data_IF_666070323337
#
_entry.id   IF_666070323337
#
_cell.length_a   1.000
_cell.length_b   1.000
_cell.length_c   1.000
_cell.angle_alpha   90.00
_cell.angle_beta   90.00
_cell.angle_gamma   90.00
#
_symmetry.space_group_name_H-M   'P 1'
#
loop_
_entity.id
_entity.type
_entity.pdbx_description
1 polymer ?
#
# COMPACT_ATOMS: atom_id res chain seq x y z
N UNK A 1 5.21 32.62 13.45
CA UNK A 1 5.20 31.13 13.86
C UNK A 1 4.43 30.91 12.47
N UNK A 2 5.48 29.85 11.36
CA UNK A 2 5.38 29.78 9.99
C UNK A 2 3.60 28.54 10.30
N UNK A 3 2.86 28.61 9.29
CA UNK A 3 2.19 27.55 8.86
C UNK A 3 2.62 26.16 8.16
N UNK A 4 3.46 25.38 8.99
CA UNK A 4 4.05 24.12 9.23
C UNK A 4 3.24 23.26 9.27
N UNK A 5 3.18 22.07 8.75
CA UNK A 5 2.59 20.62 9.32
C UNK A 5 3.50 19.80 9.28
N UNK A 6 3.63 19.15 10.86
CA UNK A 6 4.67 17.87 10.66
C UNK A 6 4.60 16.77 10.02
N UNK A 7 5.17 15.90 9.49
CA UNK A 7 4.74 14.80 8.59
C UNK A 7 5.59 13.34 9.26
N UNK A 8 5.17 12.61 9.86
CA UNK A 8 5.42 11.30 10.25
C UNK A 8 5.72 10.35 8.65
N UNK A 9 6.80 9.66 8.81
CA UNK A 9 7.40 9.01 7.97
C UNK A 9 8.81 7.69 8.82
N UNK A 10 7.91 6.41 9.86
CA UNK A 10 9.08 5.39 10.35
C UNK A 10 8.67 4.19 9.96
N UNK A 11 9.07 3.63 8.39
CA UNK A 11 8.88 2.72 7.67
C UNK A 11 10.09 2.03 8.35
N UNK A 12 9.23 0.34 8.96
CA UNK A 12 9.88 -0.77 9.91
C UNK A 12 10.77 -1.27 8.78
N UNK A 13 10.51 -1.23 7.13
CA UNK A 13 11.14 -1.85 6.40
C UNK A 13 12.56 -1.22 5.86
N UNK A 14 13.10 -0.10 6.79
CA UNK A 14 13.96 0.79 6.89
C UNK A 14 14.22 1.40 5.27
N UNK A 15 13.48 1.35 4.01
CA UNK A 15 13.36 2.19 3.47
C UNK A 15 13.14 4.13 3.00
N UNK A 16 12.69 4.49 4.13
CA UNK A 16 12.08 5.53 4.48
C UNK A 16 11.79 6.09 3.54
N UNK A 17 12.62 7.77 2.90
CA UNK A 17 12.30 8.30 1.91
C UNK A 17 12.69 7.30 0.46
N UNK A 18 13.08 6.10 0.25
CA UNK A 18 13.59 5.58 -0.58
C UNK A 18 12.15 4.76 -0.99
N UNK A 19 11.12 4.43 -0.21
CA UNK A 19 10.09 3.88 -0.49
C UNK A 19 9.24 4.84 -1.47
N UNK A 20 9.14 4.71 -2.66
CA UNK A 20 8.24 4.76 -3.79
C UNK A 20 6.95 5.30 -3.56
N UNK A 21 6.23 4.47 -3.58
CA UNK A 21 4.93 4.51 -2.73
C UNK A 21 4.75 5.71 -1.60
N UNK A 22 5.56 5.71 -0.54
CA UNK A 22 5.59 6.49 0.50
C UNK A 22 5.77 8.10 0.10
N UNK A 23 7.51 7.95 -0.91
CA UNK A 23 7.67 9.64 -1.02
C UNK A 23 6.38 9.98 -2.34
N UNK A 24 6.62 9.41 -3.31
CA UNK A 24 4.84 9.65 -4.08
C UNK A 24 3.88 10.53 -3.02
N UNK A 25 3.43 9.99 -2.47
CA UNK A 25 2.35 10.34 -1.21
C UNK A 25 2.87 11.67 -0.96
N UNK A 26 3.73 11.77 -0.13
CA UNK A 26 4.56 12.48 0.60
C UNK A 26 4.83 13.90 -0.60
N UNK A 27 5.27 13.91 -1.52
CA UNK A 27 5.48 15.13 -2.87
C UNK A 27 4.01 15.42 -3.35
N UNK A 28 3.15 14.37 -3.32
CA UNK A 28 1.82 15.03 -3.61
C UNK A 28 0.95 15.69 -1.98
N UNK A 29 1.58 15.35 -1.21
CA UNK A 29 0.79 16.21 0.21
C UNK A 29 1.60 17.54 0.15
N UNK A 30 2.90 17.31 -0.24
CA UNK A 30 3.71 18.75 -0.09
C UNK A 30 3.38 19.50 -1.37
N UNK A 31 3.45 19.32 -2.09
CA UNK A 31 2.71 20.58 -3.50
C UNK A 31 1.39 20.73 -3.12
N UNK A 32 0.60 20.23 -2.47
CA UNK A 32 -0.74 20.92 -2.24
C UNK A 32 -0.94 21.66 -0.87
N UNK A 33 -0.26 21.90 -0.18
CA UNK A 33 0.09 22.22 1.04
C UNK A 33 0.98 23.62 1.04
N UNK A 34 1.80 23.36 -0.29
CA UNK A 34 2.39 24.57 -0.65
C UNK A 34 1.54 25.77 -1.67
N UNK A 35 0.86 25.58 -2.15
CA UNK A 35 -0.26 25.73 -2.79
C UNK A 35 -1.49 26.58 -1.79
N UNK A 36 -1.36 25.95 -1.10
CA UNK A 36 -2.32 26.60 0.73
C UNK A 36 -1.63 27.08 1.74
N UNK A 37 -0.18 27.46 1.12
CA UNK A 37 0.47 28.32 1.74
C UNK A 37 0.85 27.89 3.04
N UNK A 38 0.57 26.72 3.00
CA UNK A 38 1.92 25.90 4.20
C UNK A 38 2.84 25.31 3.79
N UNK A 39 3.81 24.97 4.49
CA UNK A 39 5.16 24.45 4.10
C UNK A 39 5.42 23.19 5.32
N UNK A 40 5.77 21.93 5.11
CA UNK A 40 6.16 20.31 5.58
C UNK A 40 7.79 20.28 6.33
N UNK A 41 7.39 19.79 7.64
CA UNK A 41 8.89 19.23 8.42
C UNK A 41 8.37 17.83 8.63
N UNK A 42 9.84 16.86 8.35
CA UNK A 42 9.75 15.90 9.45
C UNK A 42 9.97 15.74 10.43
N UNK A 43 9.22 14.85 11.36
CA UNK A 43 9.24 14.82 12.93
C UNK A 43 10.55 13.71 13.50
N UNK A 44 10.91 13.99 14.00
CA UNK A 44 12.22 13.16 14.35
C UNK A 44 11.83 11.38 14.95
N UNK A 45 11.38 10.94 14.41
CA UNK A 45 11.38 9.34 15.46
C UNK A 45 12.23 8.59 16.00
N UNK A 46 13.53 8.76 15.14
CA UNK A 46 14.73 7.79 15.45
C UNK A 46 15.42 8.44 16.40
N UNK A 47 15.48 9.81 16.85
CA UNK A 47 16.00 9.61 18.19
C UNK A 47 15.86 8.67 19.51
N UNK A 48 16.96 7.98 20.41
CA UNK A 48 16.83 7.39 21.64
C UNK A 48 16.01 7.85 22.56
N UNK A 49 15.40 6.94 23.31
CA UNK A 49 14.97 7.46 24.26
C UNK A 49 15.51 7.99 25.25
N UNK A 50 16.82 7.56 25.38
CA UNK A 50 18.02 7.72 26.44
C UNK A 50 18.79 8.99 26.54
N UNK A 51 18.41 9.47 24.80
CA UNK A 51 19.17 10.92 24.46
C UNK A 51 18.84 11.91 25.26
N UNK A 52 19.64 12.62 26.20
CA UNK A 52 19.03 13.95 26.95
C UNK A 52 18.13 14.90 26.47
N UNK A 53 18.36 15.38 24.34
CA UNK A 53 17.36 15.74 23.73
C UNK A 53 16.46 15.45 23.31
N UNK A 54 16.10 13.93 23.88
CA UNK A 54 14.93 13.10 23.32
C UNK A 54 13.85 13.89 23.73
N UNK A 55 12.75 14.11 22.81
CA UNK A 55 11.61 14.94 22.60
C UNK A 55 10.54 13.84 22.37
N UNK A 56 9.33 13.69 22.80
CA UNK A 56 8.33 12.80 22.34
C UNK A 56 7.60 13.53 21.19
N UNK A 57 6.72 12.35 20.01
CA UNK A 57 5.97 12.97 19.09
C UNK A 57 5.03 14.31 19.50
N UNK A 58 4.73 14.11 20.20
CA UNK A 58 3.62 15.09 21.27
C UNK A 58 4.46 16.94 21.48
N UNK A 59 5.56 16.36 22.22
CA UNK A 59 6.63 17.87 22.37
C UNK A 59 7.07 18.50 21.05
N UNK A 60 7.54 17.65 20.48
CA UNK A 60 8.19 18.17 18.64
C UNK A 60 6.75 18.90 18.44
N UNK A 61 5.44 18.19 18.47
CA UNK A 61 4.82 19.26 17.81
C UNK A 61 4.44 20.09 18.56
N UNK A 62 4.29 20.64 19.51
CA UNK A 62 3.73 21.54 20.71
C UNK A 62 5.24 22.39 20.27
N UNK A 63 6.36 22.10 20.97
CA UNK A 63 7.88 22.84 20.95
C UNK A 63 7.94 23.48 19.24
N UNK A 64 7.33 23.29 18.07
CA UNK A 64 7.70 23.99 16.86
C UNK A 64 6.78 23.82 16.30
N UNK A 65 5.41 24.25 17.32
CA UNK A 65 4.15 25.06 16.83
C UNK A 65 3.76 24.68 15.33
N UNK A 66 4.04 22.74 14.95
CA UNK A 66 3.09 22.81 13.78
C UNK A 66 1.80 22.62 13.56
N UNK A 67 0.79 22.85 12.81
CA UNK A 67 -0.76 22.89 12.51
C UNK A 67 -1.63 22.04 12.64
N UNK A 68 -0.62 20.77 12.77
CA UNK A 68 -1.21 19.53 12.46
C UNK A 68 0.25 18.66 12.03
N UNK A 69 -0.77 17.03 11.87
CA UNK A 69 0.22 16.48 11.30
C UNK A 69 0.06 15.32 10.36
N UNK A 70 0.66 15.10 9.26
CA UNK A 70 0.13 13.87 8.91
C UNK A 70 1.41 12.71 8.77
N UNK A 71 0.32 11.85 9.02
CA UNK A 71 1.20 10.22 9.40
C UNK A 71 0.64 9.33 8.37
N UNK A 72 2.02 9.48 7.64
CA UNK A 72 2.61 8.01 6.12
C UNK A 72 2.46 6.54 6.76
N UNK A 73 3.59 6.77 7.42
CA UNK A 73 3.84 5.23 7.90
C UNK A 73 4.60 5.54 9.64
N UNK A 74 4.21 4.72 10.56
CA UNK A 74 4.41 4.21 11.88
C UNK A 74 3.21 3.31 12.55
N UNK A 75 3.76 2.66 13.50
CA UNK A 75 3.08 1.87 14.41
C UNK A 75 2.33 2.60 15.06
N UNK A 76 0.91 1.68 16.09
CA UNK A 76 -0.22 2.84 16.13
C UNK A 76 0.51 2.52 17.65
N UNK A 77 1.39 1.75 18.01
CA UNK A 77 2.06 2.35 19.54
C UNK A 77 2.53 3.29 20.02
N UNK A 78 3.34 4.17 18.32
CA UNK A 78 4.12 5.54 18.89
C UNK A 78 3.54 6.40 18.50
N UNK A 79 2.29 5.98 17.82
CA UNK A 79 1.23 7.53 17.62
C UNK A 79 -0.26 7.78 18.36
N UNK A 80 0.18 6.69 19.16
CA UNK A 80 -1.22 6.49 20.46
C UNK A 80 -1.48 7.61 21.11
N UNK A 81 -0.16 8.40 21.71
CA UNK A 81 -0.12 9.41 22.54
C UNK A 81 -0.82 11.10 21.54
N UNK A 82 -0.42 10.90 20.23
CA UNK A 82 -0.58 11.77 19.34
C UNK A 82 -2.13 11.78 18.67
N UNK A 83 -2.90 11.16 18.45
CA UNK A 83 -3.72 10.60 17.52
C UNK A 83 -5.16 11.17 18.88
N UNK A 84 -4.37 10.24 20.26
CA UNK A 84 -5.73 10.84 21.48
C UNK A 84 -5.14 12.53 22.10
N UNK A 85 -4.32 13.21 21.74
CA UNK A 85 -4.17 14.72 21.57
C UNK A 85 -5.13 15.26 20.76
N UNK A 86 -5.34 16.88 21.55
CA UNK A 86 -5.77 17.73 20.76
C UNK A 86 -5.47 18.38 19.42
N UNK A 87 -3.71 18.15 18.69
CA UNK A 87 -3.58 17.85 17.76
C UNK A 87 -4.07 17.44 16.71
N UNK A 88 -4.72 18.08 15.36
CA UNK A 88 -5.20 17.91 14.27
C UNK A 88 -4.41 16.74 13.72
N UNK A 89 -5.07 15.05 13.24
CA UNK A 89 -3.97 14.39 12.28
C UNK A 89 -4.92 14.18 11.24
N UNK A 90 -3.86 13.93 10.08
CA UNK A 90 -4.38 13.23 8.86
C UNK A 90 -3.20 11.72 9.04
N UNK A 91 -4.01 10.91 8.63
CA UNK A 91 -3.16 9.61 8.25
C UNK A 91 -3.69 8.74 7.58
N UNK A 92 -2.24 8.17 6.37
CA UNK A 92 -2.69 7.11 5.32
C UNK A 92 -3.03 5.27 6.47
N UNK A 93 -3.77 5.16 6.04
CA UNK A 93 -4.48 3.70 6.03
C UNK A 93 -3.99 3.16 7.60
N UNK A 94 -4.87 3.70 8.24
CA UNK A 94 -5.32 3.97 9.39
C UNK A 94 -6.76 4.15 9.87
N UNK A 95 -7.35 3.48 11.29
CA UNK A 95 -8.50 3.61 11.90
C UNK A 95 -8.74 3.74 13.33
N UNK A 96 -8.08 5.17 13.07
CA UNK A 96 -8.71 5.75 14.43
C UNK A 96 -10.00 6.94 14.51
N UNK A 97 -10.81 6.76 15.48
CA UNK A 97 -11.96 7.68 15.45
C UNK A 97 -11.35 9.02 15.54
N UNK A 98 -11.28 9.99 15.50
CA UNK A 98 -10.79 11.02 15.20
C UNK A 98 -9.80 11.41 14.55
N UNK A 99 -9.08 10.67 13.75
CA UNK A 99 -8.20 11.51 12.61
C UNK A 99 -8.79 11.16 11.24
N UNK A 100 -8.13 12.49 10.53
CA UNK A 100 -8.64 12.28 9.13
C UNK A 100 -8.04 10.98 8.12
N UNK A 101 -8.82 10.16 8.14
CA UNK A 101 -8.00 8.88 7.38
C UNK A 101 -7.97 9.02 6.05
N UNK A 102 -7.22 8.66 5.00
CA UNK A 102 -6.94 8.36 3.35
C UNK A 102 -6.20 7.30 3.29
N UNK A 103 -6.91 6.95 2.63
CA UNK A 103 -6.83 5.11 2.15
C UNK A 103 -7.15 5.02 0.48
N UNK A 104 -5.97 4.16 -0.09
CA UNK A 104 -6.42 3.83 -1.74
C UNK A 104 -7.73 2.86 -1.01
N UNK A 105 -8.28 2.65 -2.53
CA UNK A 105 -9.50 2.13 -2.78
C UNK A 105 -9.03 0.13 -2.88
N UNK A 106 -8.30 -0.32 -1.58
CA UNK A 106 -8.05 -1.45 -2.08
C UNK A 106 -8.89 -2.94 -2.51
N UNK A 107 -10.40 -2.60 -1.66
CA UNK A 107 -11.53 -3.46 -2.42
C UNK A 107 -11.58 -3.35 -4.11
N UNK A 108 -12.16 -2.25 -4.04
CA UNK A 108 -12.20 -1.93 -5.73
C UNK A 108 -10.54 -2.75 -6.61
N UNK A 109 -9.97 -2.17 -5.97
CA UNK A 109 -8.54 -2.57 -6.76
C UNK A 109 -8.46 -4.10 -7.07
N UNK A 110 -8.61 -4.95 -5.71
CA UNK A 110 -8.47 -5.96 -6.00
C UNK A 110 -9.95 -6.98 -6.46
N UNK A 111 -10.96 -6.55 -6.55
CA UNK A 111 -12.11 -6.87 -6.91
C UNK A 111 -11.68 -6.62 -9.08
N UNK A 112 -11.35 -5.27 -9.80
CA UNK A 112 -10.97 -5.63 -10.74
C UNK A 112 -9.84 -6.48 -11.34
N UNK A 113 -9.16 -6.70 -10.32
CA UNK A 113 -8.09 -7.36 -10.80
C UNK A 113 -8.33 -9.32 -10.63
N UNK A 114 -8.73 -9.24 -9.86
CA UNK A 114 -9.18 -10.94 -9.62
C UNK A 114 -10.47 -11.26 -10.71
N UNK A 115 -11.37 -10.23 -10.42
CA UNK A 115 -12.19 -10.05 -12.15
C UNK A 115 -11.70 -10.53 -13.59
N UNK A 116 -10.28 -9.67 -13.30
CA UNK A 116 -9.63 -9.38 -15.00
C UNK A 116 -9.28 -10.80 -14.72
N UNK A 117 -8.48 -11.51 -14.13
CA UNK A 117 -8.05 -12.28 -13.82
C UNK A 117 -8.74 -14.05 -14.54
N UNK A 118 -9.70 -13.97 -13.86
CA UNK A 118 -11.27 -14.64 -14.02
C UNK A 118 -11.92 -14.76 -15.49
N UNK A 119 -11.74 -13.75 -16.12
CA UNK A 119 -12.29 -13.41 -17.34
C UNK A 119 -11.07 -13.60 -18.43
N UNK A 120 -9.39 -13.84 -18.09
CA UNK A 120 -8.53 -14.29 -18.28
C UNK A 120 -8.98 -15.77 -18.72
N UNK A 121 -9.69 -16.47 -18.20
CA UNK A 121 -9.79 -18.20 -17.88
C UNK A 121 -8.88 -18.82 -16.79
N UNK A 122 -8.37 -17.77 -15.65
CA UNK A 122 -7.64 -18.58 -14.43
C UNK A 122 -8.91 -19.33 -13.62
N UNK A 123 -8.41 -19.90 -13.16
CA UNK A 123 -9.24 -21.05 -12.06
C UNK A 123 -8.66 -21.49 -10.99
N UNK A 124 -7.31 -21.54 -11.28
CA UNK A 124 -6.11 -21.65 -10.41
C UNK A 124 -5.20 -20.30 -9.62
N UNK A 125 -5.50 -19.12 -8.99
CA UNK A 125 -5.26 -18.20 -8.16
C UNK A 125 -4.41 -18.10 -7.15
N UNK A 126 -3.54 -17.99 -7.27
CA UNK A 126 -2.60 -18.21 -5.61
C UNK A 126 -2.53 -16.48 -4.92
N UNK A 127 -2.00 -15.54 -3.84
CA UNK A 127 -2.05 -14.99 -3.44
C UNK A 127 -1.03 -14.94 -2.57
N UNK A 128 -0.26 -14.17 -2.29
CA UNK A 128 1.15 -13.62 -1.93
C UNK A 128 0.85 -12.62 -1.03
N UNK A 129 0.45 -12.79 -0.01
CA UNK A 129 0.14 -11.41 0.88
C UNK A 129 1.04 -10.41 1.46
N UNK A 130 0.57 -9.31 1.44
CA UNK A 130 1.44 -8.24 2.22
C UNK A 130 1.48 -8.71 3.91
N UNK A 131 1.64 -7.47 4.54
CA UNK A 131 2.10 -7.50 6.14
C UNK A 131 0.08 -8.07 6.79
N UNK A 132 0.65 -8.73 7.90
CA UNK A 132 -1.33 -9.12 8.53
C UNK A 132 -1.53 -7.38 9.46
N UNK A 133 -1.84 -6.71 8.30
CA UNK A 133 -2.65 -5.29 8.77
C UNK A 133 -3.84 -5.18 8.20
N UNK A 134 -4.40 -4.03 8.32
CA UNK A 134 -5.88 -3.37 7.70
C UNK A 134 -5.56 -3.80 5.91
N UNK A 135 -5.19 -3.42 5.37
CA UNK A 135 -4.75 -3.35 3.40
C UNK A 135 -4.30 -4.37 3.34
N UNK A 136 -3.45 -5.40 4.18
CA UNK A 136 -3.53 -7.33 3.29
C UNK A 136 -4.58 -7.90 3.79
N UNK A 137 -5.13 -7.23 4.99
CA UNK A 137 -6.43 -7.90 5.54
C UNK A 137 -7.57 -7.49 4.39
N UNK A 138 -8.03 -6.48 3.83
CA UNK A 138 -9.00 -5.94 2.58
C UNK A 138 -8.57 -6.48 1.30
N UNK A 139 -7.42 -6.16 0.98
CA UNK A 139 -7.13 -7.11 -0.51
C UNK A 139 -7.46 -9.24 -0.13
N UNK A 140 -6.82 -9.66 0.91
CA UNK A 140 -7.29 -10.82 0.87
C UNK A 140 -8.90 -11.21 0.97
N UNK A 141 -9.24 -10.45 1.68
CA UNK A 141 -10.74 -10.83 1.81
C UNK A 141 -11.97 -10.41 0.33
N UNK A 142 -11.24 -9.67 -0.25
CA UNK A 142 -11.67 -9.42 -1.78
C UNK A 142 -11.50 -10.26 -2.40
N UNK A 143 -10.11 -10.68 -2.41
CA UNK A 143 -10.11 -11.42 -3.33
C UNK A 143 -10.46 -12.68 -3.50
N UNK A 144 -10.87 -13.17 -2.06
CA UNK A 144 -11.92 -14.57 -1.20
C UNK A 144 -12.58 -14.75 -2.21
N UNK A 145 -13.60 -13.38 -1.60
CA UNK A 145 -14.98 -12.88 -1.89
C UNK A 145 -15.58 -13.36 -3.46
N UNK A 146 -14.39 -12.70 -4.75
CA UNK A 146 -14.65 -12.31 -5.53
C UNK A 146 -14.18 -13.94 -5.83
N UNK A 147 -13.29 -14.71 -5.91
CA UNK A 147 -13.67 -16.09 -6.28
C UNK A 147 -14.51 -16.71 -5.86
N UNK A 148 -14.99 -16.77 -4.44
CA UNK A 148 -16.60 -17.44 -4.18
C UNK A 148 -17.64 -17.48 -4.78
N UNK A 149 -17.68 -15.74 -5.39
CA UNK A 149 -18.93 -15.13 -6.47
C UNK A 149 -18.67 -16.09 -7.52
N UNK A 150 -17.62 -16.48 -8.37
CA UNK A 150 -17.39 -17.43 -9.25
C UNK A 150 -17.37 -18.73 -9.04
N UNK A 151 -17.82 -19.38 -7.87
CA UNK A 151 -17.42 -20.89 -7.53
C UNK A 151 -15.98 -20.96 -7.13
N UNK A 152 -14.84 -20.10 -7.72
CA UNK A 152 -13.27 -20.76 -7.84
C UNK A 152 -13.44 -21.17 -5.61
N UNK A 153 -12.96 -22.49 -5.53
CA UNK A 153 -12.55 -22.38 -4.22
C UNK A 153 -10.90 -22.27 -4.08
N UNK A 154 -10.63 -21.28 -3.02
CA UNK A 154 -9.50 -20.96 -2.77
C UNK A 154 -9.03 -21.74 -1.45
N UNK A 155 -8.21 -22.36 -1.72
CA UNK A 155 -7.05 -23.65 -0.64
C UNK A 155 -5.89 -22.92 0.45
N UNK A 156 -6.45 -23.42 1.02
CA UNK A 156 -4.80 -22.34 2.09
C UNK A 156 -3.53 -22.59 1.56
N UNK A 157 -3.11 -23.78 0.67
CA UNK A 157 -1.96 -23.80 -0.18
C UNK A 157 -1.74 -22.91 -1.61
N UNK A 158 -2.95 -22.05 -1.03
CA UNK A 158 -3.04 -20.65 -2.50
C UNK A 158 -2.76 -19.08 -1.75
N UNK A 159 -3.07 -19.37 -0.64
CA UNK A 159 -2.66 -18.58 0.55
C UNK A 159 -1.36 -18.14 0.77
N UNK A 160 -0.39 -17.74 0.34
CA UNK A 160 1.13 -17.21 1.00
C UNK A 160 1.01 -15.95 1.77
N UNK A 161 1.63 -15.82 3.26
CA UNK A 161 1.57 -14.90 4.58
C UNK A 161 2.66 -14.34 3.75
N UNK A 162 2.95 -13.45 3.31
CA UNK A 162 3.86 -12.50 2.97
C UNK A 162 4.40 -11.05 3.67
N UNK A 163 5.20 -10.42 2.76
CA UNK A 163 5.20 -9.27 3.85
C UNK A 163 5.34 -7.93 2.24
N UNK A 164 4.59 -7.18 2.58
CA UNK A 164 5.12 -5.65 1.42
C UNK A 164 6.67 -5.64 1.07
N UNK A 165 7.21 -5.19 -0.18
CA UNK A 165 8.29 -5.23 -0.35
C UNK A 165 9.17 -6.25 -0.34
N UNK A 166 9.10 -7.02 0.34
CA UNK A 166 10.47 -8.58 0.83
C UNK A 166 10.34 -9.58 -0.29
N UNK A 167 11.26 -8.84 -1.15
CA UNK A 167 11.52 -10.31 -2.13
C UNK A 167 11.91 -11.37 -1.67
N UNK A 168 12.88 -11.61 -0.74
CA UNK A 168 13.22 -12.44 -0.65
C UNK A 168 12.11 -13.83 0.14
N UNK A 169 11.34 -13.25 0.88
CA UNK A 169 10.55 -14.08 1.35
C UNK A 169 9.23 -14.32 -0.01
N UNK A 170 9.10 -13.35 -0.98
CA UNK A 170 8.38 -13.45 -1.82
C UNK A 170 8.90 -14.81 -2.88
N UNK A 171 9.97 -14.50 -3.47
CA UNK A 171 11.03 -16.01 -3.54
C UNK A 171 10.30 -17.02 -3.33
N UNK A 172 11.53 -17.46 -1.86
CA UNK A 172 10.47 -18.43 -1.02
C UNK A 172 9.54 -19.20 -1.12
N UNK A 173 8.08 -18.11 -1.00
CA UNK A 173 6.56 -18.41 -1.20
C UNK A 173 6.27 -19.03 -2.79
N UNK A 174 6.57 -17.96 -3.79
CA UNK A 174 6.66 -18.23 -4.72
C UNK A 174 7.38 -20.04 -5.05
N UNK A 175 8.52 -20.14 -4.68
CA UNK A 175 9.16 -21.22 -5.05
C UNK A 175 8.43 -22.91 -4.26
N UNK A 176 7.48 -22.26 -3.44
CA UNK A 176 6.67 -23.30 -2.51
C UNK A 176 5.23 -23.24 -3.70
N UNK A 177 4.33 -22.20 -4.45
CA UNK A 177 3.36 -22.52 -5.23
C UNK A 177 3.96 -23.24 -6.10
N UNK A 178 5.35 -23.15 -7.35
CA UNK A 178 5.26 -23.75 -7.89
C UNK A 178 5.43 -25.23 -7.80
N UNK A 179 5.98 -25.66 -6.82
CA UNK A 179 6.07 -26.97 -6.23
C UNK A 179 4.89 -27.92 -5.83
N UNK A 180 3.32 -26.96 -5.98
CA UNK A 180 2.24 -27.70 -6.04
C UNK A 180 2.24 -28.99 -6.99
N UNK A 181 1.56 -29.93 -6.86
CA UNK A 181 1.20 -30.47 -7.53
C UNK A 181 0.08 -30.17 -8.66
N UNK A 182 -0.85 -29.31 -7.99
CA UNK A 182 -1.80 -28.48 -8.85
C UNK A 182 -1.23 -26.68 -8.89
N UNK A 183 0.09 -26.77 -9.50
CA UNK A 183 0.10 -25.26 -9.32
C UNK A 183 -0.71 -23.85 -9.70
N UNK A 184 -0.54 -22.89 -9.14
CA UNK A 184 -1.14 -21.79 -9.88
C UNK A 184 -1.21 -21.71 -11.27
N UNK A 185 -1.86 -21.01 -11.63
CA UNK A 185 -1.87 -21.10 -13.45
C UNK A 185 -1.66 -18.64 -13.08
N UNK A 186 -1.95 -18.51 -12.12
CA UNK A 186 -2.06 -17.27 -11.86
C UNK A 186 -1.34 -16.95 -10.23
N UNK A 187 -0.24 -15.87 -10.48
CA UNK A 187 0.03 -15.36 -8.56
C UNK A 187 -0.37 -13.87 -8.50
N UNK A 188 -0.79 -13.62 -7.33
CA UNK A 188 -0.79 -11.98 -7.27
C UNK A 188 -0.26 -11.79 -6.28
N UNK A 189 0.77 -10.97 -6.25
CA UNK A 189 1.68 -10.59 -5.27
C UNK A 189 1.20 -9.23 -4.41
N UNK A 190 2.01 -9.51 -3.41
CA UNK A 190 1.45 -8.13 -2.37
C UNK A 190 1.68 -6.93 -2.85
N UNK A 191 2.37 -6.47 -3.73
CA UNK A 191 3.37 -5.30 -4.37
C UNK A 191 4.07 -5.31 -5.82
N UNK A 192 4.25 -4.76 -6.19
CA UNK A 192 5.09 -4.46 -7.56
C UNK A 192 6.97 -4.88 -7.28
N UNK A 193 7.48 -3.83 -5.77
CA UNK A 193 8.70 -4.52 -5.65
C UNK A 193 8.63 -6.11 -4.98
N UNK A 194 7.84 -6.70 -4.46
CA UNK A 194 7.91 -7.79 -3.92
C UNK A 194 7.74 -8.98 -4.73
N UNK A 195 7.12 -8.27 -6.11
CA UNK A 195 6.43 -9.38 -7.05
C UNK A 195 8.33 -9.67 -7.99
N UNK A 196 9.31 -8.85 -7.86
CA UNK A 196 10.28 -9.13 -8.83
C UNK A 196 11.26 -10.20 -8.46
N UNK A 197 10.83 -10.59 -6.71
CA UNK A 197 11.38 -11.90 -5.94
C UNK A 197 10.81 -12.98 -7.10
N UNK A 198 9.10 -12.80 -7.11
CA UNK A 198 9.11 -14.23 -7.80
C UNK A 198 8.88 -14.25 -9.31
N UNK A 199 9.29 -13.34 -9.73
CA UNK A 199 9.81 -13.59 -11.43
C UNK A 199 11.08 -14.11 -11.45
N UNK A 200 12.19 -13.78 -10.48
CA UNK A 200 13.11 -14.55 -10.71
C UNK A 200 12.88 -15.98 -10.11
N UNK A 201 12.35 -16.27 -9.35
CA UNK A 201 12.36 -17.66 -9.14
C UNK A 201 11.28 -17.80 -10.61
N UNK A 202 10.33 -17.56 -11.22
CA UNK A 202 9.71 -18.00 -12.36
C UNK A 202 10.74 -18.61 -13.32
N UNK A 203 11.92 -17.22 -13.92
CA UNK A 203 12.78 -17.35 -14.64
C UNK A 203 14.07 -18.16 -14.44
N UNK A 204 14.40 -18.79 -13.00
CA UNK A 204 15.15 -19.59 -12.32
C UNK A 204 15.08 -21.00 -12.58
N UNK A 205 13.97 -21.35 -12.64
CA UNK A 205 13.02 -22.81 -13.23
C UNK A 205 12.84 -23.02 -14.59
N UNK A 206 13.17 -21.97 -15.61
CA UNK A 206 13.02 -21.69 -16.89
C UNK A 206 11.69 -21.50 -17.31
N UNK A 207 10.82 -21.29 -16.47
CA UNK A 207 9.09 -21.01 -16.72
C UNK A 207 9.06 -19.47 -17.33
N UNK A 208 7.96 -19.63 -18.28
CA UNK A 208 7.81 -18.17 -19.46
C UNK A 208 6.91 -17.14 -18.73
N UNK A 209 6.35 -16.13 -18.36
CA UNK A 209 5.70 -15.43 -17.90
C UNK A 209 5.24 -14.49 -19.40
N UNK A 210 3.93 -14.79 -19.68
CA UNK A 210 2.45 -15.24 -18.88
C UNK A 210 2.72 -16.89 -19.25
N UNK A 211 3.21 -17.20 -20.15
CA UNK A 211 3.12 -18.57 -21.10
C UNK A 211 2.78 -19.51 -19.94
N UNK A 212 3.57 -19.67 -19.20
CA UNK A 212 3.76 -21.29 -17.79
C UNK A 212 3.00 -20.57 -16.88
N UNK A 213 3.17 -19.53 -16.16
CA UNK A 213 2.43 -18.86 -15.04
C UNK A 213 2.66 -17.22 -15.51
N UNK A 214 0.78 -16.70 -15.31
CA UNK A 214 0.67 -14.53 -15.26
C UNK A 214 1.20 -15.11 -13.65
N UNK A 215 1.38 -13.62 -13.71
CA UNK A 215 1.71 -12.73 -12.57
C UNK A 215 1.07 -10.92 -12.35
N UNK A 216 0.71 -11.04 -11.14
CA UNK A 216 0.12 -9.41 -11.00
C UNK A 216 0.97 -9.26 -9.81
N UNK A 217 1.16 -7.93 -9.82
CA UNK A 217 1.41 -7.06 -8.89
C UNK A 217 0.58 -6.05 -8.53
N UNK A 218 0.91 -4.80 -7.66
CA UNK A 218 0.12 -4.06 -6.69
C UNK A 218 0.53 -2.38 -6.17
N UNK A 219 0.24 -1.39 -6.67
CA UNK A 219 1.03 -0.20 -6.47
C UNK A 219 1.29 0.61 -7.82
N UNK A 220 1.53 0.24 -8.71
CA UNK A 220 1.68 0.36 -10.16
C UNK A 220 3.09 0.88 -10.22
N UNK A 221 4.09 0.49 -9.79
CA UNK A 221 5.28 1.11 -10.43
C UNK A 221 5.77 1.26 -11.77
N UNK A 222 5.90 2.62 -11.73
CA UNK A 222 6.87 3.35 -13.45
C UNK A 222 7.60 2.38 -13.83
N UNK A 223 8.77 1.98 -13.28
CA UNK A 223 9.98 1.16 -13.88
C UNK A 223 9.23 -0.19 -14.56
N UNK A 224 8.49 -0.98 -13.45
CA UNK A 224 8.50 -2.29 -13.79
C UNK A 224 7.43 -2.27 -14.86
N UNK A 225 6.84 -1.36 -15.01
CA UNK A 225 5.71 -1.26 -16.20
C UNK A 225 6.26 -1.18 -17.21
N UNK A 226 7.96 -0.82 -17.35
CA UNK A 226 8.72 -1.03 -18.80
C UNK A 226 9.16 -1.97 -18.84
N UNK A 227 9.26 -2.59 -17.70
CA UNK A 227 10.30 -4.63 -18.61
C UNK A 227 9.06 -5.43 -19.19
N UNK A 228 10.02 -6.00 -19.55
CA UNK A 228 9.53 -7.32 -20.50
C UNK A 228 9.65 -8.55 -20.05
N UNK A 229 8.08 -9.28 -19.50
CA UNK A 229 6.67 -8.44 -19.96
C UNK A 229 6.75 -7.52 -18.99
N UNK A 230 6.16 -6.31 -19.38
CA UNK A 230 5.13 -5.21 -18.74
C UNK A 230 4.32 -5.72 -17.37
N UNK A 231 4.29 -5.38 -16.47
CA UNK A 231 3.64 -5.97 -15.39
C UNK A 231 2.32 -5.50 -15.28
N UNK A 232 1.21 -6.25 -15.35
CA UNK A 232 0.23 -6.17 -14.74
C UNK A 232 0.02 -6.05 -13.35
N UNK A 233 -0.79 -4.74 -12.73
CA UNK A 233 -0.75 -4.17 -11.46
C UNK A 233 -1.94 -3.10 -11.47
N UNK A 234 -2.32 -3.26 -9.66
CA UNK A 234 -3.33 -2.29 -9.57
C UNK A 234 -2.40 -0.75 -9.07
N UNK A 235 -2.88 0.36 -10.15
CA UNK A 235 -2.43 1.39 -9.77
C UNK A 235 -3.08 2.31 -8.52
N UNK A 236 -2.30 2.12 -7.64
CA UNK A 236 -2.66 3.28 -6.32
C UNK A 236 -2.14 4.86 -6.99
N UNK A 237 -3.18 6.27 -7.12
CA UNK A 237 -3.12 7.26 -7.26
C UNK A 237 -2.19 7.65 -5.84
N UNK A 238 -1.32 7.41 -5.74
CA UNK A 238 -0.13 8.23 -4.89
C UNK A 238 -0.08 9.53 -4.54
N UNK A 239 -0.28 10.21 -5.43
CA UNK A 239 -0.20 11.55 -5.64
C UNK A 239 -1.88 12.54 -5.04
N UNK A 240 -2.74 11.64 -5.26
CA UNK A 240 -3.79 12.23 -4.81
C UNK A 240 -3.98 11.97 -3.92
N UNK A 241 -3.51 10.94 -3.07
CA UNK A 241 -3.88 10.65 -2.18
C UNK A 241 -3.20 11.63 -0.53
N UNK A 242 -1.78 11.93 -1.26
CA UNK A 242 -1.15 12.55 -0.84
C UNK A 242 -2.01 14.43 -0.75
N UNK A 243 -2.36 14.76 -1.82
CA UNK A 243 -3.47 15.83 -2.29
C UNK A 243 -4.71 15.69 -1.46
N UNK A 244 -5.44 14.91 -1.70
CA UNK A 244 -6.52 14.87 -0.57
C UNK A 244 -6.00 15.09 0.80
N UNK A 245 -5.25 14.49 1.65
CA UNK A 245 -4.71 14.78 2.76
C UNK A 245 -4.14 15.94 3.16
N UNK A 246 -3.51 16.08 2.34
CA UNK A 246 -3.84 18.11 2.65
C UNK A 246 -4.59 18.75 2.47
N UNK A 247 -5.68 18.48 1.49
CA UNK A 247 -6.54 19.64 1.42
C UNK A 247 -7.78 19.47 2.52
N UNK A 248 -7.77 18.20 2.85
CA UNK A 248 -8.50 18.00 3.99
C UNK A 248 -7.93 18.77 5.72
N UNK A 249 -6.65 18.07 5.52
CA UNK A 249 -6.16 18.50 7.07
C UNK A 249 -6.05 19.86 7.27
N UNK A 250 -6.01 20.80 6.23
CA UNK A 250 -5.50 21.71 5.99
C UNK A 250 -6.92 22.95 5.97
N UNK A 251 -8.33 22.27 5.43
CA UNK A 251 -9.72 22.66 5.61
C UNK A 251 -9.93 22.57 7.21
N UNK A 252 -9.69 21.37 7.93
CA UNK A 252 -9.56 21.70 9.30
C UNK A 252 -9.26 22.19 10.08
N UNK A 253 -7.90 22.74 10.00
CA UNK A 253 -6.71 23.63 10.58
C UNK A 253 -7.85 24.87 10.52
N UNK A 254 -8.36 25.67 9.34
CA UNK A 254 -9.06 26.88 9.01
C UNK A 254 -10.57 26.42 10.01
N UNK A 255 -11.16 25.40 9.76
CA UNK A 255 -12.70 25.09 10.16
C UNK A 255 -12.24 24.21 11.73
N UNK A 256 -12.08 24.84 12.41
CA UNK A 256 -11.25 24.27 13.80
C UNK A 256 -13.12 23.88 14.65
N UNK A 257 -14.52 24.47 14.19
CA UNK A 257 -15.52 23.94 14.68
C UNK A 257 -15.98 22.54 14.10
N UNK A 258 -15.44 22.11 12.74
CA UNK A 258 -15.73 21.35 12.30
C UNK A 258 -15.15 19.88 12.85
N UNK A 259 -15.64 18.99 13.24
CA UNK A 259 -15.16 18.02 13.33
C UNK A 259 -15.81 16.43 12.71
N UNK A 260 -16.15 16.46 11.91
CA UNK A 260 -16.94 15.42 11.07
C UNK A 260 -15.50 14.84 10.53
N UNK A 261 -14.70 14.33 10.95
CA UNK A 261 -13.80 13.02 10.18
C UNK A 261 -13.74 12.20 9.36
N UNK A 262 -13.94 12.63 7.85
CA UNK A 262 -14.31 11.15 7.34
C UNK A 262 -13.46 10.48 6.16
N UNK A 263 -13.03 9.20 6.32
CA UNK A 263 -12.44 8.04 5.66
C UNK A 263 -12.59 9.21 4.11
N UNK A 264 -11.37 9.28 3.38
CA UNK A 264 -11.36 9.93 2.10
C UNK A 264 -11.33 8.15 1.78
N UNK A 265 -11.41 7.69 0.72
CA UNK A 265 -11.20 6.70 -0.01
C UNK A 265 -10.47 7.40 -1.57
N UNK A 266 -9.44 7.16 -2.15
CA UNK A 266 -8.97 7.33 -3.43
C UNK A 266 -8.58 6.47 -4.32
N UNK A 267 -9.40 6.39 -5.55
CA UNK A 267 -10.18 5.61 -6.09
C UNK A 267 -8.63 4.93 -6.85
N UNK A 268 -8.39 3.38 -7.04
CA UNK A 268 -7.58 2.76 -7.17
C UNK A 268 -8.12 2.39 -9.11
N UNK A 269 -6.74 1.99 -9.85
CA UNK A 269 -7.34 1.37 -11.42
C UNK A 269 -6.62 0.05 -11.52
N UNK A 270 -6.76 -0.80 -12.11
CA UNK A 270 -6.43 -1.80 -12.86
C UNK A 270 -5.58 -1.18 -13.89
N UNK A 271 -4.19 -1.43 -14.16
CA UNK A 271 -3.26 -1.04 -15.60
C UNK A 271 -2.66 -2.28 -16.02
N UNK A 272 -3.19 -3.13 -16.86
CA UNK A 272 -3.27 -4.31 -17.83
C UNK A 272 -2.15 -4.09 -18.67
N UNK A 273 -0.97 -5.18 -18.12
CA UNK A 273 0.23 -5.37 -18.91
C UNK A 273 0.10 -5.94 -20.09
N UNK A 274 1.81 -6.99 -20.22
CA UNK A 274 1.83 -8.43 -20.88
C UNK A 274 2.26 -9.53 -19.66
N UNK A 275 2.02 -9.90 -18.74
CA UNK A 275 2.08 -10.59 -17.62
C UNK A 275 0.86 -11.51 -17.53
N UNK A 276 -0.31 -10.90 -17.73
CA UNK A 276 -0.91 -12.77 -17.80
C UNK A 276 -1.51 -12.50 -19.41
N UNK A 277 -1.56 -13.98 -19.49
CA UNK A 277 -1.83 -14.49 -20.60
C UNK A 277 -3.44 -15.38 -20.53
N UNK A 278 -4.01 -15.29 -21.61
CA UNK A 278 -5.28 -16.43 -21.52
C UNK A 278 -5.20 -17.63 -21.87
N UNK A 279 -6.20 -18.33 -20.16
CA UNK A 279 -6.05 -20.02 -20.30
C UNK A 279 -7.31 -20.40 -21.14
N UNK A 280 -6.76 -21.16 -21.99
CA UNK A 280 -8.05 -21.74 -23.07
C UNK A 280 -8.32 -22.79 -21.86
N UNK A 281 -9.52 -23.24 -21.89
CA UNK A 281 -10.11 -24.82 -20.78
C UNK A 281 -9.97 -25.48 -22.06
N UNK A 282 -9.18 -26.45 -21.99
CA UNK A 282 -8.95 -27.49 -22.96
C UNK A 282 -10.26 -28.33 -22.82
N UNK A 283 -11.66 -28.22 -23.47
CA UNK A 283 -12.38 -29.00 -23.48
C UNK A 283 -12.47 -30.61 -23.73
#
# INVERSE_FOLDING_TARGET
MGNTIGVILKDNSKHGLTHDYFAAIIEGFRQECNLLGYSIAFINMDMPKDNPEYETILEQVKNNGYKGVFIVCASDDEITELVNSDVLVAALDKDFENVINVVSDNVKGMNEVTEYLISMGHRRIAIITGDDNRVGSLRLNEFIRVCENHGIAITDDYIMRGQFRDMDKTSYLTEKLLKLDNAPSCIIFSDDYASIGGVNVIHARGLEIPKDVSIVGYDGNEILSKLEPSLTTVLQNTHEIGKKAAEELIYHIKNPQDTDFKEIVVESTLKIGRSVGRVYDNL
#
